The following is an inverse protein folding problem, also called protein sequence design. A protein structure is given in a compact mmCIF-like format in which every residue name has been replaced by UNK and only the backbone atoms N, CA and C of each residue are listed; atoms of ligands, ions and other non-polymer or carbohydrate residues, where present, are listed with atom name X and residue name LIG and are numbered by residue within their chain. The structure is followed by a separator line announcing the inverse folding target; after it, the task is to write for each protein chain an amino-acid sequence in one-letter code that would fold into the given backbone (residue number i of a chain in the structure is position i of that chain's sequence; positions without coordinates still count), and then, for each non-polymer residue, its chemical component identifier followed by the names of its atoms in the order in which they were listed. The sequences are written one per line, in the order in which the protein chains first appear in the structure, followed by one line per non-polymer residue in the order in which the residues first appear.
data_IF_137548652405
#
_entry.id   IF_137548652405
#
_cell.length_a   1.000
_cell.length_b   1.000
_cell.length_c   1.000
_cell.angle_alpha   90.00
_cell.angle_beta   90.00
_cell.angle_gamma   90.00
#
_symmetry.space_group_name_H-M   'P 1'
#
loop_
_entity.id
_entity.type
_entity.pdbx_description
1 polymer ?
#
# COMPACT_ATOMS: atom_id res chain seq x y z
N UNK A 1 0.71 5.52 3.35
CA UNK A 1 1.66 6.61 3.33
C UNK A 1 0.44 7.36 3.89
N UNK A 2 1.14 8.30 4.97
CA UNK A 2 0.07 9.35 5.87
C UNK A 2 1.36 11.05 5.93
N UNK A 3 0.21 11.54 6.70
CA UNK A 3 0.60 13.05 6.95
C UNK A 3 -0.64 13.33 8.53
N UNK A 4 0.09 13.71 9.11
CA UNK A 4 -0.54 14.43 10.60
C UNK A 4 -1.46 14.70 10.26
N UNK A 5 -1.67 16.24 9.44
CA UNK A 5 -2.86 17.41 9.68
C UNK A 5 -4.30 16.85 8.87
N UNK A 6 -5.05 16.53 9.62
CA UNK A 6 -6.50 16.39 9.08
C UNK A 6 -6.82 15.10 9.30
N UNK A 7 -5.58 14.04 9.55
CA UNK A 7 -6.24 12.80 8.92
C UNK A 7 -6.21 11.61 10.08
N UNK A 8 -5.68 12.28 11.42
CA UNK A 8 -5.85 11.55 12.76
C UNK A 8 -7.01 10.63 12.63
N UNK A 9 -8.58 11.09 12.45
CA UNK A 9 -9.67 10.05 12.85
C UNK A 9 -9.71 8.92 11.31
N UNK A 10 -9.26 9.20 10.28
CA UNK A 10 -8.95 8.08 9.10
C UNK A 10 -7.90 7.33 9.49
N UNK A 11 -7.04 7.20 9.95
CA UNK A 11 -5.95 6.11 10.76
C UNK A 11 -6.60 5.90 11.73
N UNK A 12 -7.42 6.23 13.14
CA UNK A 12 -8.10 5.09 13.63
C UNK A 12 -8.95 4.51 13.21
N UNK A 13 -9.75 4.68 12.10
CA UNK A 13 -10.62 4.13 11.65
C UNK A 13 -9.85 3.25 10.64
N UNK A 14 -9.07 3.19 10.21
CA UNK A 14 -8.39 2.10 9.34
C UNK A 14 -7.66 0.81 10.32
N UNK A 15 -7.21 1.69 11.22
CA UNK A 15 -6.51 0.82 12.23
C UNK A 15 -7.24 -0.17 12.95
N UNK A 16 -8.59 0.30 13.02
CA UNK A 16 -10.01 -0.64 14.20
C UNK A 16 -10.01 -1.38 13.15
N UNK A 17 -10.43 -1.19 11.85
CA UNK A 17 -11.01 -2.37 10.84
C UNK A 17 -10.31 -3.33 9.97
N UNK A 18 -9.55 -2.60 9.38
CA UNK A 18 -8.79 -3.31 8.20
C UNK A 18 -7.42 -4.59 9.00
N UNK A 19 -7.48 -4.28 10.12
CA UNK A 19 -6.27 -5.90 11.00
C UNK A 19 -7.79 -6.81 11.05
N UNK A 20 -9.02 -6.63 11.76
CA UNK A 20 -9.53 -7.73 11.92
C UNK A 20 -10.47 -8.31 10.39
N UNK A 21 -10.33 -7.15 9.34
CA UNK A 21 -10.71 -7.80 8.45
C UNK A 21 -10.01 -8.37 7.56
N UNK A 22 -8.32 -8.93 7.77
CA UNK A 22 -7.92 -8.81 7.10
C UNK A 22 -6.83 -10.32 7.80
N UNK A 23 -7.20 -10.77 9.05
CA UNK A 23 -7.18 -11.57 9.70
C UNK A 23 -8.95 -12.43 10.01
N UNK A 24 -9.75 -11.88 9.36
CA UNK A 24 -11.23 -12.82 8.90
C UNK A 24 -10.93 -13.46 7.25
N UNK A 25 -10.36 -12.87 7.05
CA UNK A 25 -9.77 -13.49 4.99
C UNK A 25 -8.74 -14.60 5.38
N UNK A 26 -8.01 -14.69 6.56
CA UNK A 26 -6.61 -15.31 6.69
C UNK A 26 -5.24 -14.80 5.89
N UNK A 27 -5.53 -13.23 5.79
CA UNK A 27 -4.00 -12.89 5.02
C UNK A 27 -2.80 -12.68 6.12
N UNK A 28 -1.82 -13.42 5.67
CA UNK A 28 -0.36 -12.41 6.45
C UNK A 28 -0.05 -11.46 6.15
N UNK A 29 0.16 -10.16 6.98
CA UNK A 29 0.34 -9.21 6.78
C UNK A 29 1.04 -8.49 7.88
N UNK A 30 1.65 -7.62 7.27
CA UNK A 30 2.25 -6.74 8.49
C UNK A 30 2.03 -5.27 7.87
N UNK A 31 1.39 -4.78 8.99
CA UNK A 31 0.94 -2.80 8.56
C UNK A 31 2.07 -1.48 8.68
N UNK A 32 2.73 -1.27 7.70
CA UNK A 32 3.68 -0.05 7.87
C UNK A 32 2.86 1.31 7.77
N UNK A 33 2.93 2.02 8.98
CA UNK A 33 2.42 4.47 9.04
C UNK A 33 3.55 4.38 8.25
N UNK A 34 3.57 5.28 7.10
CA UNK A 34 4.97 5.75 6.36
C UNK A 34 4.94 7.55 6.81
N UNK A 35 4.97 7.69 7.98
CA UNK A 35 4.40 9.27 8.37
C UNK A 35 5.58 9.93 7.70
N UNK A 36 5.25 11.18 6.48
CA UNK A 36 6.28 12.32 6.04
C UNK A 36 6.11 13.13 7.49
N UNK A 37 7.41 13.59 7.84
CA UNK A 37 6.97 14.67 8.75
C UNK A 37 8.21 16.17 8.37
N UNK A 38 8.44 15.93 6.91
CA UNK A 38 9.12 17.36 6.69
C UNK A 38 7.78 18.36 5.74
N UNK A 39 7.69 19.84 5.59
CA UNK A 39 7.39 20.45 5.02
C UNK A 39 6.87 20.84 3.69
N UNK A 40 7.75 19.61 3.13
CA UNK A 40 7.16 19.37 1.20
C UNK A 40 5.85 19.40 1.15
N UNK A 41 5.67 19.40 -0.03
CA UNK A 41 4.22 18.82 -0.32
C UNK A 41 4.38 17.03 -0.44
N UNK A 42 3.04 16.56 -0.12
CA UNK A 42 3.02 14.94 0.49
C UNK A 42 3.36 13.95 -1.10
N UNK A 43 4.77 13.61 -0.67
CA UNK A 43 4.67 12.72 -1.73
C UNK A 43 4.77 10.96 -1.22
N UNK A 44 3.72 10.64 -1.91
CA UNK A 44 2.64 9.21 -1.73
C UNK A 44 3.65 8.27 -2.22
N UNK A 45 4.52 8.15 -3.38
CA UNK A 45 5.65 7.45 -4.26
C UNK A 45 7.33 7.04 -3.56
N UNK A 46 7.31 8.40 -3.07
CA UNK A 46 8.68 8.70 -2.62
C UNK A 46 8.72 7.84 -0.89
N UNK A 47 7.53 7.99 -0.20
CA UNK A 47 7.36 7.40 0.73
C UNK A 47 6.73 5.92 1.03
N UNK A 48 6.39 5.75 -0.29
CA UNK A 48 6.48 3.79 -0.34
C UNK A 48 7.80 2.92 -1.07
N UNK A 49 8.23 4.22 -1.66
CA UNK A 49 10.07 4.03 -2.16
C UNK A 49 11.27 3.26 -0.85
N UNK A 50 10.68 4.42 0.02
CA UNK A 50 11.87 4.85 1.09
C UNK A 50 11.65 3.69 2.21
N UNK A 51 10.26 3.23 2.55
CA UNK A 51 9.44 1.64 3.15
C UNK A 51 9.95 0.13 2.59
N UNK A 52 10.09 0.43 0.86
CA UNK A 52 10.41 -0.77 0.17
C UNK A 52 11.57 -0.74 0.30
N UNK A 53 12.86 -0.03 0.38
CA UNK A 53 14.33 0.46 0.55
C UNK A 53 14.27 -0.37 1.98
N UNK A 54 13.76 0.30 2.94
CA UNK A 54 14.32 0.15 4.05
C UNK A 54 13.75 -1.66 4.66
N UNK A 55 12.69 -1.99 3.75
CA UNK A 55 12.47 -3.62 4.06
C UNK A 55 13.66 -4.71 3.23
N UNK A 56 14.05 -3.99 2.17
CA UNK A 56 14.98 -4.70 1.30
C UNK A 56 16.80 -4.87 2.38
N UNK A 57 17.09 -3.59 2.57
CA UNK A 57 18.38 -3.06 3.21
C UNK A 57 18.51 -3.79 4.36
N UNK A 58 17.41 -3.85 5.47
CA UNK A 58 16.98 -4.47 6.85
C UNK A 58 17.66 -6.45 6.57
N UNK A 59 18.90 -6.49 7.18
CA UNK A 59 19.14 -7.34 8.03
C UNK A 59 18.37 -6.54 9.11
N UNK A 60 17.55 -6.65 10.04
CA UNK A 60 16.69 -6.99 11.03
C UNK A 60 16.57 -5.46 12.19
N UNK A 61 17.12 -4.16 11.05
CA UNK A 61 16.83 -3.44 12.62
C UNK A 61 15.37 -2.66 12.90
N UNK A 62 14.83 -2.55 12.15
CA UNK A 62 13.15 -2.50 12.87
C UNK A 62 12.28 -3.62 13.19
N UNK A 63 12.35 -4.87 13.07
CA UNK A 63 11.70 -5.87 12.98
C UNK A 63 12.52 -7.32 13.34
N UNK A 64 13.44 -6.91 13.99
CA UNK A 64 14.04 -8.31 15.08
C UNK A 64 13.66 -7.86 16.32
N UNK A 65 12.38 -8.59 16.57
CA UNK A 65 12.20 -9.45 17.91
C UNK A 65 13.59 -10.65 17.62
N UNK A 66 14.22 -10.22 18.49
CA UNK A 66 15.26 -11.33 19.24
C UNK A 66 15.75 -12.89 18.42
N UNK A 67 16.65 -12.92 17.60
CA UNK A 67 17.30 -14.21 17.19
C UNK A 67 16.49 -14.85 15.67
N UNK A 68 15.03 -14.37 15.05
CA UNK A 68 14.60 -14.67 13.73
C UNK A 68 15.08 -13.77 13.00
N UNK A 69 15.18 -14.58 11.65
CA UNK A 69 15.87 -14.38 10.46
C UNK A 69 14.62 -13.24 9.64
N UNK A 70 15.05 -12.18 9.26
CA UNK A 70 14.14 -10.75 8.75
C UNK A 70 13.02 -11.64 8.05
N UNK A 71 11.78 -11.07 8.11
CA UNK A 71 10.61 -11.84 7.16
C UNK A 71 10.96 -11.32 6.14
N UNK A 72 10.93 -12.39 4.85
CA UNK A 72 10.34 -11.60 3.35
C UNK A 72 8.85 -11.41 3.31
N UNK A 73 8.73 -10.37 2.34
CA UNK A 73 7.89 -9.95 1.97
C UNK A 73 7.77 -10.10 0.38
N UNK A 74 6.51 -10.58 -0.28
CA UNK A 74 6.66 -11.14 -1.41
C UNK A 74 5.94 -10.02 -1.83
N UNK A 75 4.68 -9.57 -1.24
CA UNK A 75 4.11 -9.00 -1.93
C UNK A 75 3.57 -7.18 -1.45
N UNK A 76 3.29 -6.30 -1.86
CA UNK A 76 2.84 -4.77 -1.25
C UNK A 76 1.66 -4.88 -1.84
N UNK A 77 0.76 -3.87 -0.24
CA UNK A 77 -0.53 -3.80 -0.29
C UNK A 77 -0.08 -2.51 -0.10
N UNK A 78 -0.17 -1.29 -1.32
CA UNK A 78 -0.22 0.07 -0.81
C UNK A 78 -1.71 0.66 -0.64
N UNK A 79 -1.87 0.95 0.47
CA UNK A 79 -2.69 1.73 0.98
C UNK A 79 -3.10 3.18 1.53
N UNK A 80 -4.25 3.69 0.72
CA UNK A 80 -4.23 4.74 1.43
C UNK A 80 -5.24 4.80 2.59
N UNK A 81 -5.25 5.64 3.64
CA UNK A 81 -5.67 5.86 4.85
C UNK A 81 -6.94 6.36 4.82
N UNK A 82 -7.50 6.74 4.09
CA UNK A 82 -8.89 7.10 4.09
C UNK A 82 -9.94 5.84 3.52
N UNK A 83 -9.52 4.58 2.68
CA UNK A 83 -10.00 3.48 2.13
C UNK A 83 -10.59 2.75 3.31
N UNK A 84 -11.22 1.54 3.24
CA UNK A 84 -11.68 0.60 4.21
C UNK A 84 -12.32 0.32 3.65
N UNK A 85 -12.66 -1.53 4.41
CA UNK A 85 -13.82 -2.37 4.19
C UNK A 85 -14.87 -2.13 4.55
N UNK A 86 -15.91 -1.33 3.57
CA UNK A 86 -16.94 -1.45 4.03
C UNK A 86 -17.63 -2.18 3.38
N UNK A 87 -19.11 -2.95 3.99
CA UNK A 87 -19.94 -3.86 3.44
C UNK A 87 -21.29 -3.21 2.37
N UNK A 88 -20.93 -2.23 3.45
CA UNK A 88 -22.59 -1.21 3.02
C UNK A 88 -21.98 0.38 2.69
N UNK A 89 -21.67 1.08 1.20
CA UNK A 89 -21.76 2.18 1.36
C UNK A 89 -22.08 3.53 1.71
N UNK A 90 -22.75 3.29 3.04
CA UNK A 90 -23.60 4.34 3.63
C UNK A 90 -22.60 5.24 4.52
N UNK A 91 -21.73 6.06 3.35
CA UNK A 91 -21.33 7.51 4.53
C UNK A 91 -19.82 7.83 3.48
N UNK A 92 -20.35 8.32 2.06
CA UNK A 92 -19.19 9.39 2.04
C UNK A 92 -17.93 8.83 1.56
N UNK A 93 -17.15 7.82 1.55
CA UNK A 93 -15.75 7.22 1.83
C UNK A 93 -16.05 6.03 1.49
N UNK A 94 -15.14 5.75 0.21
CA UNK A 94 -15.36 5.00 -0.85
C UNK A 94 -14.58 3.72 -0.34
N UNK A 95 -15.74 2.10 -0.65
CA UNK A 95 -15.56 1.31 0.22
C UNK A 95 -14.01 0.32 -0.43
N UNK A 96 -13.65 -0.25 -0.12
CA UNK A 96 -12.89 -1.21 -0.74
C UNK A 96 -13.78 -3.02 -0.63
N UNK A 97 -15.17 -2.93 -1.05
CA UNK A 97 -16.15 -3.87 -0.47
C UNK A 97 -15.91 -4.67 -1.94
N UNK A 98 -15.23 -4.39 -2.84
CA UNK A 98 -14.80 -5.88 -3.84
C UNK A 98 -13.47 -6.46 -3.56
N UNK A 99 -12.78 -5.91 -2.42
CA UNK A 99 -11.38 -6.49 -1.73
C UNK A 99 -11.75 -7.34 -1.53
N UNK A 100 -11.71 -8.85 -2.62
CA UNK A 100 -12.01 -10.09 -2.33
C UNK A 100 -10.72 -10.48 -1.03
N UNK A 101 -10.69 -11.82 -0.51
CA UNK A 101 -9.46 -12.51 0.15
C UNK A 101 -8.40 -12.79 -0.92
N UNK A 102 -8.98 -13.01 -2.08
CA UNK A 102 -8.22 -13.20 -3.25
C UNK A 102 -7.59 -11.97 -3.76
N UNK A 103 -7.79 -10.48 -3.72
CA UNK A 103 -7.60 -9.11 -3.73
C UNK A 103 -6.10 -8.89 -2.92
N UNK A 104 -6.19 -9.20 -1.30
CA UNK A 104 -4.96 -9.08 -0.48
C UNK A 104 -4.85 -10.42 -0.33
N UNK A 105 -5.04 -11.52 -1.15
CA UNK A 105 -4.19 -12.82 -0.89
C UNK A 105 -3.04 -12.91 -1.98
N UNK A 106 -1.79 -13.68 -1.58
CA UNK A 106 -0.64 -14.12 -3.01
C UNK A 106 -1.20 -15.75 -3.03
N UNK A 107 -0.87 -16.32 -3.75
CA UNK A 107 0.00 -16.26 -5.21
C UNK A 107 -1.12 -15.74 -5.99
N UNK A 108 -0.74 -14.13 -7.04
CA UNK A 108 -1.72 -13.70 -7.88
C UNK A 108 -0.34 -13.51 -9.00
N UNK A 109 -0.15 -14.05 -10.18
CA UNK A 109 0.91 -13.13 -11.15
C UNK A 109 0.83 -11.85 -11.57
N UNK A 110 -0.50 -11.31 -11.22
CA UNK A 110 -0.62 -9.89 -11.91
C UNK A 110 -1.26 -8.64 -10.59
N UNK A 111 -0.89 -7.54 -10.94
CA UNK A 111 -0.98 -6.33 -9.89
C UNK A 111 -2.60 -6.09 -9.97
N UNK A 112 -2.87 -6.09 -9.04
CA UNK A 112 -4.88 -5.62 -8.59
C UNK A 112 -4.77 -4.04 -8.07
N UNK A 113 -5.85 -3.64 -9.11
CA UNK A 113 -5.75 -2.34 -8.24
C UNK A 113 -7.15 -2.07 -8.05
N UNK A 114 -8.19 -1.73 -6.90
CA UNK A 114 -9.38 -2.12 -6.76
C UNK A 114 -10.48 -1.35 -7.49
N UNK A 115 -9.43 0.00 -8.57
CA UNK A 115 -10.50 0.52 -9.14
C UNK A 115 -10.14 0.32 -10.95
N UNK A 116 -10.48 -0.54 -11.74
CA UNK A 116 -9.91 -1.08 -12.63
C UNK A 116 -10.26 0.23 -14.01
N UNK A 117 -11.46 0.94 -13.63
CA UNK A 117 -11.47 1.99 -14.29
C UNK A 117 -11.47 3.64 -14.18
N UNK A 118 -10.28 3.43 -13.32
CA UNK A 118 -9.92 4.65 -12.61
C UNK A 118 -8.84 4.45 -11.36
N UNK A 119 -7.42 4.93 -12.32
CA UNK A 119 -5.94 4.91 -12.06
C UNK A 119 -5.88 3.96 -11.13
N UNK A 120 -4.20 3.58 -10.92
CA UNK A 120 -3.52 2.96 -9.63
C UNK A 120 -3.56 3.45 -8.46
N UNK A 121 -4.56 4.48 -8.07
CA UNK A 121 -4.75 5.20 -7.02
C UNK A 121 -5.68 4.43 -5.74
N UNK A 122 -5.87 4.95 -4.79
CA UNK A 122 -6.76 4.35 -3.72
C UNK A 122 -6.11 3.24 -2.69
N UNK A 123 -6.47 1.77 -3.17
CA UNK A 123 -5.36 0.59 -3.31
C UNK A 123 -4.70 -0.17 -4.07
N UNK A 124 -3.26 -0.58 -3.78
CA UNK A 124 -2.67 -0.76 -5.11
C UNK A 124 -2.02 -2.30 -4.49
N UNK A 125 -2.50 -3.77 -4.85
CA UNK A 125 -1.97 -4.61 -4.65
C UNK A 125 -0.99 -5.66 -5.57
N UNK A 126 0.39 -5.72 -5.24
CA UNK A 126 1.20 -6.01 -6.42
C UNK A 126 2.41 -6.92 -5.99
N UNK A 127 2.98 -8.13 -6.59
CA UNK A 127 4.11 -8.71 -6.20
C UNK A 127 5.09 -7.78 -5.75
N UNK A 128 5.96 -7.79 -4.45
CA UNK A 128 7.51 -6.70 -4.46
C UNK A 128 7.84 -7.05 -6.07
N UNK A 129 8.37 -8.01 -6.32
CA UNK A 129 9.42 -8.73 -7.44
C UNK A 129 8.87 -7.32 -8.64
N UNK A 130 7.87 -7.46 -9.26
CA UNK A 130 7.27 -6.58 -10.04
C UNK A 130 7.32 -5.19 -9.53
N UNK A 131 7.00 -4.42 -8.80
CA UNK A 131 7.25 -3.01 -7.97
C UNK A 131 8.89 -2.69 -8.36
N UNK A 132 9.85 -3.58 -7.55
CA UNK A 132 11.61 -3.85 -7.63
C UNK A 132 11.46 -3.54 -9.46
N UNK A 133 11.31 -4.25 -10.11
CA UNK A 133 11.81 -4.15 -11.25
C UNK A 133 11.08 -3.44 -12.25
N UNK A 134 10.31 -2.38 -11.80
CA UNK A 134 9.71 -1.06 -12.36
C UNK A 134 10.32 -0.02 -11.66
N UNK A 135 11.43 -0.21 -11.05
CA UNK A 135 12.50 1.04 -10.08
C UNK A 135 11.41 1.31 -9.12
N UNK A 136 10.12 1.19 -8.69
CA UNK A 136 9.52 1.39 -7.63
C UNK A 136 8.92 2.49 -8.26
N UNK A 137 8.23 3.64 -7.64
CA UNK A 137 7.77 5.19 -7.70
C UNK A 137 8.55 6.12 -8.24
N UNK A 138 7.83 6.77 -9.32
CA UNK A 138 9.02 8.00 -9.44
C UNK A 138 8.64 9.03 -8.21
N UNK A 139 9.82 9.82 -7.84
CA UNK A 139 9.93 10.33 -6.51
C UNK A 139 9.72 11.76 -6.78
N UNK A 140 9.42 11.94 -8.48
CA UNK A 140 9.38 13.46 -8.65
C UNK A 140 7.87 13.81 -8.73
N UNK A 141 6.72 13.33 -8.20
CA UNK A 141 5.36 13.56 -7.95
C UNK A 141 5.00 13.87 -6.47
N UNK A 142 5.18 15.25 -6.43
CA UNK A 142 4.86 15.83 -5.54
C UNK A 142 3.83 17.01 -5.26
N UNK A 143 2.73 16.02 -4.04
CA UNK A 143 1.19 16.58 -4.33
C UNK A 143 0.16 15.60 -4.66
N UNK A 144 -0.85 16.03 -4.95
CA UNK A 144 -1.66 15.30 -5.70
C UNK A 144 -1.75 14.73 -7.29
N UNK A 145 -1.83 13.51 -7.56
CA UNK A 145 -1.63 12.60 -8.65
C UNK A 145 -0.57 12.14 -9.75
N UNK A 146 -1.03 11.78 -10.83
CA UNK A 146 0.00 10.88 -11.97
C UNK A 146 1.08 10.22 -11.27
N UNK A 147 1.53 9.61 -10.17
CA UNK A 147 2.22 9.15 -9.00
C UNK A 147 1.61 7.19 -9.65
N UNK A 148 0.24 7.16 -9.27
CA UNK A 148 -0.09 5.86 -9.64
C UNK A 148 -0.25 5.48 -11.04
N UNK A 149 -0.43 6.24 -11.82
CA UNK A 149 -0.58 6.53 -13.39
C UNK A 149 1.04 5.84 -14.23
N UNK A 150 1.81 6.77 -13.37
CA UNK A 150 3.16 6.22 -14.28
C UNK A 150 3.60 5.05 -13.66
N UNK A 151 3.36 4.36 -11.98
CA UNK A 151 3.49 3.12 -11.94
C UNK A 151 3.13 2.43 -12.88
N UNK A 152 1.84 2.33 -12.78
CA UNK A 152 0.91 1.48 -13.89
C UNK A 152 1.11 1.31 -15.09
N UNK A 153 1.88 2.27 -15.58
CA UNK A 153 1.91 2.26 -17.18
C UNK A 153 3.69 1.61 -17.16
N UNK A 154 4.33 1.93 -16.33
CA UNK A 154 5.25 0.93 -16.10
C UNK A 154 5.35 -0.24 -15.99
N UNK A 155 4.44 -0.97 -15.08
CA UNK A 155 4.18 -2.44 -15.03
C UNK A 155 3.47 -2.71 -16.21
N UNK A 156 2.75 -2.14 -16.68
CA UNK A 156 1.96 -2.52 -18.19
C UNK A 156 2.46 -2.36 -19.39
N UNK A 157 3.63 -1.96 -19.15
CA UNK A 157 4.70 -1.80 -20.25
C UNK A 157 6.11 -3.09 -20.28
N UNK A 158 5.96 -3.82 -18.85
CA UNK A 158 6.75 -5.12 -18.18
C UNK A 158 5.92 -6.09 -18.39
N UNK A 159 4.51 -6.18 -18.84
CA UNK A 159 3.63 -7.07 -19.51
C UNK A 159 3.25 -7.65 -17.92
N UNK A 160 2.91 -6.48 -16.73
CA UNK A 160 1.85 -7.17 -15.60
C UNK A 160 0.81 -6.52 -15.51
#
# INVERSE_FOLDING_TARGET
PYRGAGRVGDLHSLCSRLPAHLEAIGVQYRLFLLNQVDALPFNRGALVNAAVRLMGETDGLVLQRSGMPPPVFDYLAIHDIDRFPVRNGRGGRVACDNATAEYYSFPHPSPRVLHPSSFAGGVLVLQRAHFEAVNGFSNEYWGWGEEDNDLFLRLRWCGW
#
